data_IF_122512011634
#
_entry.id   IF_122512011634
#
_cell.length_a   1.000
_cell.length_b   1.000
_cell.length_c   1.000
_cell.angle_alpha   90.00
_cell.angle_beta   90.00
_cell.angle_gamma   90.00
#
_symmetry.space_group_name_H-M   'P 1'
#
loop_
_entity.id
_entity.type
_entity.pdbx_description
1 polymer ?
#
# COMPACT_ATOMS: atom_id res chain seq x y z
N UNK A 1 15.01 20.17 4.67
CA UNK A 1 15.07 18.81 4.07
C UNK A 1 13.92 18.00 4.73
N UNK A 2 12.96 17.56 4.20
CA UNK A 2 11.94 16.27 4.84
C UNK A 2 12.87 15.20 5.46
N UNK A 3 12.24 15.24 7.01
CA UNK A 3 12.87 14.28 7.42
C UNK A 3 11.94 13.01 7.10
N UNK A 4 13.08 11.46 6.66
CA UNK A 4 11.87 10.84 6.79
C UNK A 4 11.90 10.06 8.20
N UNK A 5 10.52 9.07 8.11
CA UNK A 5 10.16 8.24 9.13
C UNK A 5 10.67 6.99 9.49
N UNK A 6 11.31 6.24 10.55
CA UNK A 6 11.44 5.21 10.37
C UNK A 6 10.98 4.17 9.52
N UNK A 7 9.39 3.87 9.30
CA UNK A 7 8.29 3.33 8.63
C UNK A 7 7.87 4.05 7.29
N UNK A 8 7.99 3.64 6.36
CA UNK A 8 6.94 4.33 4.91
C UNK A 8 6.36 3.34 4.46
N UNK A 9 5.17 4.03 3.97
CA UNK A 9 4.27 2.96 3.15
C UNK A 9 3.92 3.23 1.81
N UNK A 10 4.22 2.48 0.85
CA UNK A 10 4.29 3.00 -0.80
C UNK A 10 3.05 2.29 -1.78
N UNK A 11 2.50 3.02 -2.31
CA UNK A 11 1.06 2.51 -2.55
C UNK A 11 1.05 2.84 -4.02
N UNK A 12 0.98 2.29 -5.08
CA UNK A 12 0.29 1.89 -6.09
C UNK A 12 -1.09 2.25 -5.92
N UNK A 13 -2.04 3.30 -5.87
CA UNK A 13 -2.97 3.84 -5.87
C UNK A 13 -4.14 3.07 -6.64
N UNK A 14 -3.95 3.36 -8.03
CA UNK A 14 -4.75 2.61 -9.40
C UNK A 14 -5.06 1.18 -9.11
N UNK A 15 -3.77 0.48 -8.86
CA UNK A 15 -4.11 -0.95 -8.62
C UNK A 15 -4.47 -1.46 -7.20
N UNK A 16 -4.60 -0.61 -5.92
CA UNK A 16 -5.22 -1.32 -5.06
C UNK A 16 -6.67 -0.65 -5.36
N UNK A 17 -7.00 0.40 -6.27
CA UNK A 17 -8.74 0.39 -6.18
C UNK A 17 -9.09 -0.21 -7.26
N UNK A 18 -8.45 -1.24 -8.18
CA UNK A 18 -8.83 -2.14 -8.95
C UNK A 18 -9.12 -3.36 -8.62
N UNK A 19 -8.14 -4.09 -7.54
CA UNK A 19 -8.12 -5.25 -6.36
C UNK A 19 -9.48 -4.93 -5.61
N UNK A 20 -10.04 -3.90 -5.37
CA UNK A 20 -11.02 -3.63 -4.57
C UNK A 20 -12.29 -4.06 -4.79
N UNK A 21 -11.95 -3.41 -6.06
CA UNK A 21 -13.25 -3.08 -7.65
C UNK A 21 -13.56 -4.66 -7.17
N UNK A 22 -12.66 -5.58 -7.47
CA UNK A 22 -12.83 -6.90 -8.11
C UNK A 22 -13.41 -7.88 -6.43
N UNK A 23 -13.02 -7.28 -5.15
CA UNK A 23 -13.24 -7.72 -4.03
C UNK A 23 -14.73 -7.54 -3.94
N UNK A 24 -14.76 -6.61 -4.20
CA UNK A 24 -16.64 -6.14 -3.89
C UNK A 24 -17.27 -6.89 -4.49
N UNK A 25 -17.38 -6.55 -6.22
CA UNK A 25 -17.66 -7.15 -7.21
C UNK A 25 -18.21 -8.98 -6.93
N UNK A 26 -17.16 -9.72 -6.18
CA UNK A 26 -16.85 -10.93 -5.76
C UNK A 26 -17.96 -11.45 -4.77
N UNK A 27 -17.48 -10.21 -3.81
CA UNK A 27 -18.35 -10.64 -1.93
C UNK A 27 -19.55 -9.93 -2.40
N UNK A 28 -20.00 -9.21 -3.26
CA UNK A 28 -21.39 -9.02 -3.21
C UNK A 28 -21.99 -9.75 -3.76
N UNK A 29 -21.50 -10.89 -4.74
CA UNK A 29 -22.35 -12.03 -5.11
C UNK A 29 -22.29 -13.12 -4.50
N UNK A 30 -21.37 -13.10 -3.70
CA UNK A 30 -21.50 -14.39 -2.94
C UNK A 30 -22.25 -14.20 -1.75
N UNK A 31 -22.21 -13.05 -1.03
CA UNK A 31 -22.92 -12.57 0.44
C UNK A 31 -24.78 -12.26 -0.23
N UNK A 32 -24.66 -11.51 -0.91
CA UNK A 32 -25.97 -11.33 -1.85
C UNK A 32 -26.43 -9.70 -0.96
N UNK A 33 -25.70 -9.28 -0.80
CA UNK A 33 -25.26 -7.78 -0.26
C UNK A 33 -24.90 -6.98 -0.71
N UNK A 34 -24.84 -5.35 -0.43
CA UNK A 34 -24.03 -4.35 -0.99
C UNK A 34 -23.00 -4.45 -0.11
N UNK A 35 -21.60 -4.18 -0.79
CA UNK A 35 -20.77 -3.91 0.20
C UNK A 35 -19.90 -2.41 0.15
N UNK A 36 -20.43 -1.56 0.94
CA UNK A 36 -19.33 -0.08 0.84
C UNK A 36 -18.04 -0.27 0.49
N UNK A 37 -17.60 0.92 0.76
CA UNK A 37 -16.45 1.07 0.18
C UNK A 37 -15.17 0.58 0.55
N UNK A 38 -13.95 0.42 0.71
CA UNK A 38 -13.02 -0.21 1.71
C UNK A 38 -12.48 1.61 2.59
N UNK A 39 -12.38 1.24 3.88
CA UNK A 39 -11.78 2.70 4.92
C UNK A 39 -10.35 2.40 4.70
N UNK A 40 -9.60 3.36 4.19
CA UNK A 40 -8.53 3.78 3.82
C UNK A 40 -7.76 3.35 5.23
N UNK A 41 -8.34 4.44 6.15
CA UNK A 41 -7.54 4.17 7.88
C UNK A 41 -7.66 2.99 8.38
N UNK A 42 -8.71 2.29 8.36
CA UNK A 42 -8.42 0.70 8.66
C UNK A 42 -7.26 -0.15 7.85
N UNK A 43 -7.72 0.13 6.45
CA UNK A 43 -6.61 -0.83 5.52
C UNK A 43 -5.16 -0.17 5.64
N UNK A 44 -4.83 1.18 6.51
CA UNK A 44 -2.92 1.23 6.49
C UNK A 44 -3.13 0.57 7.86
N UNK A 45 -3.58 0.41 9.31
CA UNK A 45 -3.09 0.22 10.16
C UNK A 45 -2.86 -2.22 9.52
N UNK A 46 -3.75 -2.44 9.10
CA UNK A 46 -3.56 -3.96 8.47
C UNK A 46 -2.40 -3.57 7.80
N UNK A 47 -2.00 -2.87 6.86
CA UNK A 47 -0.99 -2.61 6.01
C UNK A 47 0.65 -2.78 7.10
N UNK A 48 0.33 -1.65 8.06
CA UNK A 48 1.34 -1.76 8.97
C UNK A 48 1.37 -2.68 9.63
N UNK A 49 0.42 -3.45 10.38
CA UNK A 49 0.58 -4.49 11.03
C UNK A 49 0.86 -6.08 10.01
N UNK A 50 0.81 -5.87 9.19
CA UNK A 50 1.22 -6.79 8.06
C UNK A 50 2.86 -6.80 7.97
N UNK A 51 3.11 -5.32 8.36
CA UNK A 51 4.32 -5.10 7.16
C UNK A 51 5.51 -5.30 8.42
N UNK A 52 4.80 -5.56 9.84
CA UNK A 52 5.25 -6.35 11.23
C UNK A 52 5.58 -4.94 12.62
N UNK A 53 4.70 -3.84 12.46
CA UNK A 53 4.49 -3.04 13.41
C UNK A 53 4.00 -3.44 14.19
N UNK A 54 4.03 -2.98 15.37
CA UNK A 54 3.24 -3.12 16.92
C UNK A 54 2.75 -1.81 17.17
N UNK A 55 1.42 -2.09 18.15
CA UNK A 55 0.56 -1.12 18.85
C UNK A 55 2.02 0.40 19.32
N UNK A 56 1.70 0.88 19.60
CA UNK A 56 2.87 2.16 20.01
C UNK A 56 2.57 3.56 19.49
N UNK A 57 3.53 4.19 19.56
CA UNK A 57 3.81 5.41 19.17
C UNK A 57 4.59 5.47 17.52
N UNK A 58 4.32 4.72 16.56
CA UNK A 58 4.96 4.58 15.43
C UNK A 58 4.86 5.96 14.65
N UNK A 59 5.96 6.48 13.46
CA UNK A 59 5.77 7.29 13.14
C UNK A 59 5.28 6.63 11.46
N UNK A 60 4.49 6.95 10.53
CA UNK A 60 4.51 5.87 9.84
C UNK A 60 4.30 7.23 8.22
N UNK A 61 5.15 7.70 7.44
CA UNK A 61 4.92 7.75 5.92
C UNK A 61 4.17 7.10 4.96
N UNK A 62 3.08 7.47 4.61
CA UNK A 62 2.24 7.05 3.55
C UNK A 62 2.38 7.83 2.20
N UNK A 63 2.49 7.06 1.30
CA UNK A 63 2.91 7.54 0.07
C UNK A 63 1.93 7.07 -1.33
N UNK A 64 1.15 7.76 -1.81
CA UNK A 64 0.38 7.32 -2.43
C UNK A 64 0.44 7.65 -4.23
N UNK A 65 0.78 6.80 -5.25
CA UNK A 65 1.67 7.31 -6.49
C UNK A 65 0.02 7.09 -7.83
N UNK A 66 -0.25 8.03 -8.21
CA UNK A 66 -1.27 7.99 -8.94
C UNK A 66 -0.95 9.25 -9.84
N UNK A 67 -1.81 8.95 -11.20
CA UNK A 67 -2.17 9.99 -12.32
C UNK A 67 -2.44 11.42 -12.13
N UNK A 68 -2.12 12.49 -12.65
CA UNK A 68 -2.32 13.59 -12.01
C UNK A 68 -3.98 14.00 -12.81
N UNK A 69 -4.55 13.05 -13.87
CA UNK A 69 -5.83 12.74 -13.64
C UNK A 69 -6.94 11.85 -13.25
N UNK A 70 -6.27 11.56 -12.35
CA UNK A 70 -6.79 10.08 -11.53
C UNK A 70 -6.47 10.24 -10.14
N UNK A 71 -7.53 11.61 -9.82
CA UNK A 71 -6.77 12.01 -8.07
C UNK A 71 -7.99 11.19 -7.34
N UNK A 72 -9.05 10.81 -7.21
CA UNK A 72 -9.80 9.60 -6.98
C UNK A 72 -9.56 8.27 -6.86
N UNK A 73 -10.61 7.92 -5.38
CA UNK A 73 -10.40 6.53 -5.70
C UNK A 73 -11.65 5.90 -5.86
N UNK A 74 -12.67 5.21 -6.29
CA UNK A 74 -13.88 4.59 -6.52
C UNK A 74 -14.59 3.46 -5.44
N UNK A 75 -13.38 3.16 -4.88
CA UNK A 75 -13.53 1.67 -4.01
C UNK A 75 -13.00 2.13 -2.42
N UNK A 76 -12.33 3.13 -2.12
CA UNK A 76 -11.52 3.65 -0.77
C UNK A 76 -12.69 4.87 -0.40
N UNK A 77 -12.49 5.03 1.04
CA UNK A 77 -13.11 6.34 1.43
C UNK A 77 -11.90 7.07 2.67
N UNK A 78 -11.81 8.21 2.67
CA UNK A 78 -12.10 8.98 1.86
C UNK A 78 -11.48 8.66 0.67
N UNK A 79 -12.42 9.45 -0.27
CA UNK A 79 -11.98 9.23 -1.81
C UNK A 79 -11.03 9.89 -2.34
N UNK A 80 -10.88 11.39 -2.07
CA UNK A 80 -10.59 11.96 -3.41
C UNK A 80 -8.88 12.39 -2.83
N UNK A 81 -8.01 11.55 -3.53
CA UNK A 81 -6.48 11.63 -3.27
C UNK A 81 -5.75 12.89 -2.84
N UNK A 82 -5.77 13.69 -3.51
CA UNK A 82 -5.19 15.22 -3.24
C UNK A 82 -6.26 16.24 -2.51
N UNK A 83 -6.95 16.20 -2.18
CA UNK A 83 -8.08 17.22 -1.37
C UNK A 83 -8.13 16.53 0.19
N UNK A 84 -8.69 15.28 0.22
CA UNK A 84 -9.01 14.63 1.65
C UNK A 84 -7.76 13.62 2.11
N UNK A 85 -6.84 13.11 1.43
CA UNK A 85 -5.20 12.48 1.61
C UNK A 85 -4.20 13.44 1.65
N UNK A 86 -3.85 14.06 0.97
CA UNK A 86 -3.01 14.64 0.40
C UNK A 86 -2.55 15.79 1.77
N UNK A 87 -1.30 15.47 2.11
CA UNK A 87 -0.71 16.18 3.34
C UNK A 87 -1.65 16.62 4.74
N UNK A 88 -2.45 15.09 5.01
CA UNK A 88 -3.23 14.59 5.80
C UNK A 88 -2.52 13.79 6.73
N UNK A 89 -2.90 13.81 8.15
CA UNK A 89 -2.43 12.82 9.18
C UNK A 89 -3.49 12.23 10.17
N UNK A 90 -3.65 11.10 10.54
CA UNK A 90 -4.42 10.53 11.77
C UNK A 90 -3.78 9.70 12.67
N UNK A 91 -3.92 9.40 13.40
CA UNK A 91 -3.27 9.14 15.12
C UNK A 91 -3.93 7.95 15.46
N UNK A 92 -3.56 6.77 15.55
CA UNK A 92 -4.53 5.98 16.76
C UNK A 92 -3.36 4.85 17.19
N UNK A 93 -4.34 3.88 17.70
CA UNK A 93 -3.23 3.13 18.53
C UNK A 93 -1.87 2.23 17.84
N UNK A 94 -1.74 2.05 16.63
CA UNK A 94 -0.47 1.88 15.86
C UNK A 94 0.35 2.97 15.77
N UNK A 95 0.28 3.77 15.49
CA UNK A 95 0.69 5.67 15.76
C UNK A 95 0.36 6.38 14.70
N UNK A 96 1.09 7.52 14.32
CA UNK A 96 1.04 8.56 13.72
C UNK A 96 0.79 8.02 11.95
N UNK A 97 0.00 8.16 10.97
CA UNK A 97 0.23 7.73 9.65
C UNK A 97 -0.01 9.29 8.66
N UNK A 98 1.25 10.05 8.09
CA UNK A 98 0.92 11.13 7.64
C UNK A 98 1.03 10.60 6.33
N UNK A 99 0.00 11.54 4.91
CA UNK A 99 -0.20 10.79 3.82
C UNK A 99 -0.05 11.77 2.80
N UNK A 100 1.17 11.54 2.00
CA UNK A 100 1.03 12.23 0.54
C UNK A 100 1.22 11.49 -0.58
N UNK A 101 0.29 12.71 -1.81
CA UNK A 101 -0.07 12.21 -2.85
C UNK A 101 1.58 12.13 -3.74
N UNK A 102 1.71 11.57 -4.79
CA UNK A 102 2.83 11.56 -5.76
C UNK A 102 2.29 11.15 -7.13
N UNK A 103 2.48 12.38 -7.55
CA UNK A 103 2.27 12.36 -9.35
C UNK A 103 3.47 12.45 -10.13
N UNK A 104 3.57 11.58 -11.42
CA UNK A 104 4.69 11.49 -12.04
C UNK A 104 4.08 12.77 -13.55
N UNK A 105 5.36 12.99 -13.31
CA UNK A 105 5.51 13.94 -15.15
C UNK A 105 4.80 13.05 -16.10
N UNK A 106 3.80 13.41 -17.06
CA UNK A 106 3.59 12.84 -18.35
C UNK A 106 4.56 12.14 -19.11
N UNK A 107 5.86 12.71 -19.24
CA UNK A 107 7.04 11.80 -19.81
C UNK A 107 7.28 10.51 -19.36
N UNK A 108 7.15 10.11 -18.29
CA UNK A 108 7.93 9.02 -17.37
C UNK A 108 6.30 7.93 -17.58
N UNK A 109 6.97 6.94 -17.44
CA UNK A 109 6.11 5.19 -17.27
C UNK A 109 5.98 5.71 -15.60
N UNK A 110 4.28 5.25 -15.12
CA UNK A 110 3.94 4.85 -14.11
C UNK A 110 4.90 4.23 -13.54
N UNK A 111 5.18 2.79 -13.80
CA UNK A 111 5.82 1.74 -13.41
C UNK A 111 7.12 2.52 -13.24
N UNK A 112 7.94 2.56 -14.01
CA UNK A 112 9.88 3.71 -13.83
C UNK A 112 9.03 4.53 -12.71
N UNK A 113 8.12 5.22 -12.63
CA UNK A 113 7.67 6.12 -11.02
C UNK A 113 7.76 5.57 -10.39
N UNK A 114 6.91 4.80 -10.10
CA UNK A 114 7.12 3.73 -8.93
C UNK A 114 7.97 3.20 -8.57
N UNK A 115 8.78 2.56 -9.34
CA UNK A 115 9.99 2.03 -9.22
C UNK A 115 11.20 3.00 -8.37
N UNK A 116 11.39 4.29 -9.23
CA UNK A 116 12.25 4.97 -9.02
C UNK A 116 11.96 5.55 -7.23
N UNK A 117 10.57 5.81 -6.66
CA UNK A 117 10.31 5.83 -5.80
C UNK A 117 10.70 5.37 -4.60
N UNK A 118 10.33 3.74 -5.14
CA UNK A 118 10.73 2.61 -4.11
C UNK A 118 11.92 2.48 -4.30
N UNK A 119 13.15 3.22 -5.16
CA UNK A 119 14.49 2.93 -4.90
C UNK A 119 15.23 4.28 -3.86
N UNK A 120 14.32 5.01 -4.20
CA UNK A 120 14.92 6.54 -3.24
C UNK A 120 14.30 5.85 -1.85
N UNK A 121 13.13 5.66 -1.67
CA UNK A 121 13.03 5.39 0.24
C UNK A 121 13.66 4.23 0.09
N UNK A 122 14.51 3.20 -0.11
CA UNK A 122 14.97 2.09 0.52
C UNK A 122 16.58 2.32 0.40
N UNK A 123 17.35 3.77 -0.06
CA UNK A 123 18.35 4.11 0.03
C UNK A 123 18.38 4.89 1.26
N UNK A 124 17.16 5.62 1.42
CA UNK A 124 17.21 6.32 2.49
C UNK A 124 17.59 5.51 4.45
N UNK A 125 18.87 5.98 4.47
CA UNK A 125 19.10 5.49 6.12
C UNK A 125 18.80 5.29 7.15
N UNK A 126 17.63 6.77 7.16
CA UNK A 126 16.56 6.38 8.01
C UNK A 126 15.14 5.98 8.44
N UNK A 127 15.18 4.98 7.17
CA UNK A 127 13.84 4.14 6.78
C UNK A 127 14.63 2.72 7.05
N UNK A 128 13.84 1.94 8.28
CA UNK A 128 14.10 0.73 8.63
C UNK A 128 12.63 0.15 8.20
N UNK A 129 11.40 0.31 8.13
CA UNK A 129 10.65 -0.57 7.36
C UNK A 129 9.78 0.06 6.26
N UNK A 130 9.67 -1.38 5.21
CA UNK A 130 8.73 -0.47 3.69
C UNK A 130 8.47 -1.35 3.52
N UNK A 131 6.66 -0.85 3.74
CA UNK A 131 5.86 -1.31 2.84
C UNK A 131 5.56 -1.22 1.91
N UNK A 132 5.59 -2.18 0.82
CA UNK A 132 5.59 -1.41 -0.66
C UNK A 132 3.87 -2.50 -1.30
N UNK A 133 3.52 -1.63 -1.55
CA UNK A 133 2.21 -2.59 -2.48
C UNK A 133 2.19 -1.97 -4.34
N UNK A 134 3.10 -2.72 -4.84
CA UNK A 134 2.83 -2.25 -6.27
C UNK A 134 2.06 -3.10 -7.01
N UNK A 135 1.97 -2.84 -8.34
CA UNK A 135 1.07 -3.58 -8.99
C UNK A 135 1.71 -4.50 -8.96
N UNK A 136 1.74 -5.80 -8.46
CA UNK A 136 2.09 -6.84 -8.30
C UNK A 136 1.93 -7.93 -9.77
N UNK A 137 1.20 -7.35 -10.71
CA UNK A 137 0.60 -8.55 -11.58
C UNK A 137 1.05 -7.59 -12.80
N UNK A 138 1.81 -6.81 -12.86
CA UNK A 138 2.65 -6.19 -13.95
C UNK A 138 4.11 -7.16 -13.57
N UNK A 139 4.52 -8.06 -14.08
CA UNK A 139 5.69 -8.39 -14.61
C UNK A 139 7.27 -8.02 -14.01
N UNK A 140 7.05 -6.90 -14.91
CA UNK A 140 8.15 -5.93 -14.98
C UNK A 140 8.21 -5.12 -13.54
N UNK A 141 7.68 -4.71 -13.32
CA UNK A 141 7.51 -3.97 -11.91
C UNK A 141 7.85 -4.68 -10.71
N UNK A 142 7.26 -6.16 -10.43
CA UNK A 142 7.39 -7.12 -9.60
C UNK A 142 9.15 -7.44 -9.85
N UNK A 143 9.56 -7.60 -11.22
CA UNK A 143 11.23 -8.14 -11.01
C UNK A 143 12.15 -6.89 -11.03
N UNK A 144 11.17 -6.00 -11.67
CA UNK A 144 12.72 -5.04 -11.15
C UNK A 144 12.62 -4.52 -9.55
N UNK A 145 11.31 -4.55 -8.61
CA UNK A 145 11.24 -4.61 -7.13
C UNK A 145 12.55 -5.79 -6.73
N UNK A 146 12.65 -6.89 -7.31
CA UNK A 146 13.56 -7.85 -6.57
C UNK A 146 14.89 -7.53 -7.15
N UNK A 147 15.39 -6.95 -7.82
CA UNK A 147 16.54 -6.49 -8.49
C UNK A 147 16.80 -5.65 -7.55
N UNK A 148 16.21 -4.13 -7.40
CA UNK A 148 16.48 -3.02 -6.59
C UNK A 148 16.94 -3.70 -5.25
N UNK A 149 15.64 -4.61 -5.21
CA UNK A 149 16.17 -4.76 -3.55
C UNK A 149 17.27 -6.23 -3.08
N UNK A 150 17.59 -7.11 -3.75
CA UNK A 150 18.62 -7.91 -3.97
C UNK A 150 19.75 -7.09 -3.84
N UNK A 151 19.85 -5.51 -4.76
CA UNK A 151 21.40 -4.60 -4.34
C UNK A 151 21.28 -3.97 -3.05
N UNK A 152 20.41 -3.99 -2.26
CA UNK A 152 20.36 -3.21 -0.97
C UNK A 152 21.48 -3.85 -0.10
N UNK A 153 22.12 -2.74 0.67
CA UNK A 153 23.24 -3.02 1.41
C UNK A 153 23.36 -3.22 2.68
N UNK A 154 22.35 -2.69 3.33
CA UNK A 154 21.59 -2.42 4.68
C UNK A 154 20.50 -3.76 4.81
N UNK A 155 21.32 -4.75 5.63
CA UNK A 155 20.68 -5.99 6.04
C UNK A 155 19.93 -5.90 7.18
N UNK A 156 19.86 -4.71 7.68
CA UNK A 156 19.25 -4.48 8.92
C UNK A 156 17.30 -4.03 8.34
N UNK A 157 17.80 -3.18 7.48
CA UNK A 157 16.06 -3.17 6.81
C UNK A 157 15.03 -4.10 6.49
N UNK A 158 13.74 -3.79 7.09
CA UNK A 158 12.67 -4.75 6.71
C UNK A 158 12.06 -4.25 5.80
N UNK A 159 12.12 -5.13 4.53
CA UNK A 159 11.14 -4.66 3.50
C UNK A 159 10.19 -6.06 3.33
N UNK A 160 8.34 -5.13 3.18
CA UNK A 160 7.63 -6.43 2.83
C UNK A 160 6.97 -5.99 1.71
N UNK A 161 6.43 -7.37 0.71
CA UNK A 161 6.02 -6.74 -0.90
C UNK A 161 4.38 -7.49 -0.76
N UNK A 162 3.83 -6.13 -1.05
CA UNK A 162 2.46 -7.34 -0.51
C UNK A 162 1.82 -7.58 -2.12
N UNK A 163 0.96 -8.46 -2.29
CA UNK A 163 0.45 -8.91 -3.79
C UNK A 163 0.03 -10.23 -3.47
N UNK A 164 -1.35 -10.28 -4.29
CA UNK A 164 -2.70 -10.93 -4.39
C UNK A 164 -2.15 -12.45 -4.54
N UNK A 165 -1.25 -12.82 -5.05
CA UNK A 165 -0.87 -14.69 -4.67
C UNK A 165 0.52 -14.53 -4.28
N UNK A 166 1.20 -15.58 -4.12
CA UNK A 166 2.49 -15.78 -3.65
C UNK A 166 3.29 -15.38 -4.40
N UNK A 167 4.85 -14.94 -4.65
CA UNK A 167 5.01 -14.18 -5.72
C UNK A 167 6.34 -15.12 -5.99
N UNK A 168 7.52 -14.63 -7.14
CA UNK A 168 8.96 -15.19 -6.79
C UNK A 168 9.47 -14.24 -5.74
N UNK A 169 10.04 -14.88 -4.79
CA UNK A 169 10.63 -14.02 -3.45
C UNK A 169 12.13 -13.80 -3.94
N UNK A 170 12.91 -13.13 -2.73
CA UNK A 170 13.93 -12.19 -2.68
C UNK A 170 14.31 -11.90 -1.60
N UNK A 171 14.97 -10.82 -1.08
CA UNK A 171 15.36 -10.03 -0.42
C UNK A 171 14.70 -9.09 0.30
N UNK A 172 12.96 -9.98 0.32
CA UNK A 172 11.70 -9.05 0.66
C UNK A 172 10.85 -10.23 1.65
N UNK A 173 10.02 -9.95 2.64
CA UNK A 173 9.04 -11.46 3.13
C UNK A 173 7.71 -10.26 2.68
N UNK A 174 6.78 -11.04 2.34
CA UNK A 174 6.02 -11.49 1.15
C UNK A 174 4.45 -11.51 1.83
N UNK A 175 3.53 -10.59 1.76
CA UNK A 175 1.94 -10.58 2.44
C UNK A 175 1.11 -10.72 0.70
N UNK A 176 0.15 -11.12 1.67
CA UNK A 176 -0.68 -11.60 0.98
C UNK A 176 -1.92 -10.01 0.92
N UNK A 177 -2.26 -9.03 -0.28
CA UNK A 177 -2.79 -7.90 -0.35
C UNK A 177 -4.35 -8.25 -0.16
N UNK A 178 -4.87 -9.16 -0.32
CA UNK A 178 -6.77 -9.88 -0.45
C UNK A 178 -7.10 -9.09 0.79
N UNK A 179 -6.23 -10.18 2.02
CA UNK A 179 -6.96 -10.03 3.34
C UNK A 179 -7.03 -8.87 3.84
N UNK A 180 -6.02 -7.88 3.87
CA UNK A 180 -6.00 -6.66 4.13
C UNK A 180 -7.49 -5.51 3.88
N UNK A 181 -7.43 -5.76 2.13
CA UNK A 181 -8.51 -5.14 1.66
C UNK A 181 -10.25 -5.50 1.89
N UNK A 182 -10.21 -6.82 2.26
CA UNK A 182 -10.94 -7.66 2.83
C UNK A 182 -11.78 -7.09 4.13
N UNK A 183 -10.63 -7.06 4.95
CA UNK A 183 -10.95 -6.62 6.20
C UNK A 183 -11.68 -4.84 6.09
N UNK A 184 -10.48 -4.06 5.27
CA UNK A 184 -11.29 -2.72 5.56
C UNK A 184 -12.92 -2.37 4.61
N UNK A 185 -12.98 -3.58 4.19
CA UNK A 185 -14.31 -3.60 3.65
C UNK A 185 -15.50 -4.35 4.46
N UNK A 186 -15.10 -3.84 5.35
CA UNK A 186 -16.19 -4.80 6.60
C UNK A 186 -16.26 -6.08 6.39
N UNK A 187 -15.72 -6.59 5.76
CA UNK A 187 -16.06 -8.07 5.67
C UNK A 187 -15.73 -9.27 6.64
N UNK A 188 -16.55 -9.85 7.59
CA UNK A 188 -15.75 -10.70 8.00
C UNK A 188 -15.75 -12.30 8.34
N UNK A 189 -15.40 -13.01 8.65
CA UNK A 189 -14.83 -14.96 8.53
C UNK A 189 -16.44 -15.54 8.70
N UNK A 190 -17.05 -15.06 9.94
CA UNK A 190 -18.29 -15.49 9.74
C UNK A 190 -19.36 -15.78 9.24
N UNK A 191 -19.19 -14.25 7.96
CA UNK A 191 -20.00 -14.13 6.83
C UNK A 191 -20.30 -15.39 6.08
N UNK A 192 -19.25 -16.29 6.27
CA UNK A 192 -19.18 -17.03 4.91
C UNK A 192 -19.35 -18.54 5.88
N UNK A 193 -19.68 -18.74 6.89
CA UNK A 193 -19.81 -19.97 8.03
C UNK A 193 -21.57 -20.42 7.92
N UNK A 194 -22.15 -21.38 7.48
CA UNK A 194 -23.19 -21.90 7.54
C UNK A 194 -23.65 -21.76 9.06
#
# INVERSE_FOLDING_TARGET
TEKWSENVILIDAEYIDNVAFNLIVNFERMLGRRIPQADIAHWLDCIALDGGLREGENNIQVFFIHDKKKKQFDNFIPSNITEELNNKAFKDNIGEFVLSSLTREDIIDRQTFFLDVAYTICEQADVKKVMIIPNAEDEFTWNELRNILHKLKDDEKRITLFSMQPMQGGNFRQEILGYSITSALGIKGSEFSE
#
